data_IF_825507799250
#
_entry.id   IF_825507799250
#
_cell.length_a   1.000
_cell.length_b   1.000
_cell.length_c   1.000
_cell.angle_alpha   90.00
_cell.angle_beta   90.00
_cell.angle_gamma   90.00
#
_symmetry.space_group_name_H-M   'P 1'
#
loop_
_entity.id
_entity.type
_entity.pdbx_description
1 polymer ?
#
# COMPACT_ATOMS: atom_id res chain seq x y z
N UNK A 1 34.26 -38.18 25.99
CA UNK A 1 32.77 -37.78 25.87
C UNK A 1 32.52 -36.31 26.43
N UNK A 2 32.96 -36.09 27.48
CA UNK A 2 32.56 -34.39 28.13
C UNK A 2 33.42 -33.75 27.40
N UNK A 3 34.30 -33.55 26.70
CA UNK A 3 34.88 -32.15 26.21
C UNK A 3 34.87 -32.09 24.93
N UNK A 4 33.75 -32.91 24.15
CA UNK A 4 32.88 -32.71 22.85
C UNK A 4 31.92 -32.04 23.18
N UNK A 5 30.51 -32.54 24.16
CA UNK A 5 29.62 -31.97 24.93
C UNK A 5 29.76 -30.32 25.09
N UNK A 6 31.07 -30.08 26.08
CA UNK A 6 31.59 -28.42 26.36
C UNK A 6 31.73 -27.90 24.97
N UNK A 7 32.42 -27.91 23.75
CA UNK A 7 32.82 -27.69 23.11
C UNK A 7 31.52 -27.06 22.09
N UNK A 8 30.48 -28.42 22.61
CA UNK A 8 29.26 -28.10 21.41
C UNK A 8 28.74 -27.17 21.88
N UNK A 9 28.38 -27.21 23.55
CA UNK A 9 27.63 -26.07 24.22
C UNK A 9 28.38 -24.62 23.99
N UNK A 10 29.36 -24.36 24.03
CA UNK A 10 30.02 -22.94 23.35
C UNK A 10 29.93 -22.57 22.12
N UNK A 11 30.13 -23.77 21.29
CA UNK A 11 29.71 -23.33 19.75
C UNK A 11 28.10 -22.94 20.13
N UNK A 12 26.74 -24.03 20.58
CA UNK A 12 25.75 -23.50 20.30
C UNK A 12 25.09 -22.02 20.92
N UNK A 13 26.05 -21.58 22.26
CA UNK A 13 26.27 -20.11 22.67
C UNK A 13 26.34 -19.16 21.91
N UNK A 14 27.65 -19.59 21.18
CA UNK A 14 28.32 -18.56 20.51
C UNK A 14 27.48 -17.93 19.16
N UNK A 15 26.49 -19.40 18.48
CA UNK A 15 25.71 -19.26 17.78
C UNK A 15 23.99 -18.33 18.05
N UNK A 16 24.11 -18.80 19.14
CA UNK A 16 22.48 -17.66 19.49
C UNK A 16 22.62 -16.31 19.68
N UNK A 17 24.25 -15.91 20.29
CA UNK A 17 24.77 -14.50 20.08
C UNK A 17 24.83 -13.82 19.32
N UNK A 18 25.25 -14.43 18.43
CA UNK A 18 25.18 -14.50 16.66
C UNK A 18 24.18 -13.46 16.20
N UNK A 19 22.94 -14.98 16.44
CA UNK A 19 21.62 -14.90 15.59
C UNK A 19 21.23 -13.76 16.34
N UNK A 20 21.44 -13.43 17.85
CA UNK A 20 20.55 -12.12 18.48
C UNK A 20 21.18 -10.78 18.01
N UNK A 21 22.48 -10.63 17.83
CA UNK A 21 23.32 -9.88 17.63
C UNK A 21 22.95 -9.51 15.74
N UNK A 22 22.66 -10.52 15.44
CA UNK A 22 22.37 -10.34 13.84
C UNK A 22 20.83 -10.06 13.84
N UNK A 23 20.30 -10.37 14.38
CA UNK A 23 18.49 -9.90 15.01
C UNK A 23 18.43 -8.33 15.18
N UNK A 24 18.97 -7.85 16.14
CA UNK A 24 19.06 -6.53 16.48
C UNK A 24 19.94 -5.48 15.11
N UNK A 25 20.95 -5.99 14.16
CA UNK A 25 20.88 -4.84 13.59
C UNK A 25 20.34 -5.37 12.55
N UNK A 26 19.47 -6.20 12.02
CA UNK A 26 18.36 -6.85 11.40
C UNK A 26 17.31 -5.23 11.70
N UNK A 27 16.99 -5.51 12.77
CA UNK A 27 15.43 -4.79 12.80
C UNK A 27 16.14 -3.08 12.73
N UNK A 28 17.12 -3.06 13.61
CA UNK A 28 17.76 -1.43 13.21
C UNK A 28 17.72 -1.43 11.72
N UNK A 29 18.27 -2.07 10.96
CA UNK A 29 18.49 -1.65 9.49
C UNK A 29 16.63 -1.46 8.99
N UNK A 30 15.78 -2.41 9.02
CA UNK A 30 14.42 -1.95 8.77
C UNK A 30 13.72 -0.90 9.16
N UNK A 31 13.93 -0.38 10.57
CA UNK A 31 13.86 1.21 11.18
C UNK A 31 14.24 1.89 10.57
N UNK A 32 15.61 2.36 9.85
CA UNK A 32 16.69 3.14 9.28
C UNK A 32 15.73 3.02 7.95
N UNK A 33 15.75 2.13 7.49
CA UNK A 33 14.40 2.24 5.82
C UNK A 33 13.49 2.52 5.99
N UNK A 34 12.34 2.50 6.99
CA UNK A 34 11.26 2.71 7.17
C UNK A 34 11.27 4.35 7.79
N UNK A 35 12.13 4.50 8.32
CA UNK A 35 12.34 6.28 8.06
C UNK A 35 13.12 7.00 7.46
N UNK A 36 13.65 6.76 6.23
CA UNK A 36 14.40 7.44 5.33
C UNK A 36 12.99 7.03 4.53
N UNK A 37 11.93 6.49 4.05
CA UNK A 37 10.99 6.47 3.17
C UNK A 37 9.80 7.35 3.43
N UNK A 38 9.30 6.66 4.57
CA UNK A 38 8.58 7.55 5.40
C UNK A 38 8.43 8.51 5.84
N UNK A 39 9.30 9.01 6.92
CA UNK A 39 9.41 10.25 7.24
C UNK A 39 10.11 11.27 6.57
N UNK A 40 11.13 10.59 6.23
CA UNK A 40 11.88 11.47 5.18
C UNK A 40 11.51 11.97 3.63
N UNK A 41 10.90 10.72 3.26
CA UNK A 41 9.88 10.83 1.98
C UNK A 41 11.66 10.47 1.01
N UNK A 42 12.70 10.32 1.48
CA UNK A 42 13.89 10.33 0.30
C UNK A 42 13.98 9.10 -0.78
N UNK A 43 13.47 8.97 -1.29
CA UNK A 43 13.03 7.48 -2.13
C UNK A 43 14.30 7.70 -2.46
N UNK A 44 15.16 8.61 -3.51
CA UNK A 44 16.22 8.53 -3.99
C UNK A 44 17.76 7.44 -2.92
N UNK A 45 17.83 8.44 -1.59
CA UNK A 45 18.66 8.03 -1.01
C UNK A 45 18.09 6.42 -0.35
N UNK A 46 17.15 6.40 -0.34
CA UNK A 46 16.33 4.78 0.05
C UNK A 46 16.75 3.82 -0.73
N UNK A 47 16.73 4.18 -2.12
CA UNK A 47 17.09 3.21 -3.54
C UNK A 47 18.84 3.07 -3.16
N UNK A 48 19.10 3.91 -2.77
CA UNK A 48 20.95 3.45 -2.64
C UNK A 48 21.24 3.24 -1.63
N UNK A 49 20.76 3.08 -0.35
CA UNK A 49 20.87 2.24 0.97
C UNK A 49 20.12 0.64 0.88
N UNK A 50 19.19 0.71 -0.23
CA UNK A 50 18.74 -0.52 -0.25
C UNK A 50 20.07 -1.22 -1.25
N UNK A 51 20.42 -0.49 -1.80
CA UNK A 51 21.45 -1.58 -2.83
C UNK A 51 23.04 -1.52 -1.99
N UNK A 52 23.23 -0.70 -1.08
CA UNK A 52 24.24 -1.11 -0.03
C UNK A 52 24.66 -2.74 0.48
N UNK A 53 25.93 -2.85 1.12
CA UNK A 53 26.24 -4.34 1.13
C UNK A 53 25.68 -4.46 2.74
N UNK A 54 25.33 -3.47 3.22
CA UNK A 54 24.66 -3.89 4.38
C UNK A 54 23.00 -4.32 4.60
N UNK A 55 22.28 -3.52 3.63
CA UNK A 55 21.05 -4.08 3.21
C UNK A 55 20.94 -5.36 2.16
N UNK A 56 22.11 -5.64 1.42
CA UNK A 56 22.10 -6.97 0.67
C UNK A 56 22.46 -8.21 1.58
N UNK A 57 23.05 -7.93 2.80
CA UNK A 57 23.00 -8.83 3.47
C UNK A 57 21.96 -9.06 4.82
N UNK A 58 20.87 -8.13 4.94
CA UNK A 58 19.73 -8.30 5.61
C UNK A 58 18.47 -8.46 4.80
N UNK A 59 18.56 -8.57 3.98
CA UNK A 59 17.47 -8.29 2.81
C UNK A 59 17.09 -9.05 1.42
N UNK A 60 17.14 -10.04 1.26
CA UNK A 60 17.43 -10.56 -0.06
C UNK A 60 16.83 -10.21 -1.12
N UNK A 61 17.24 -10.65 -2.45
CA UNK A 61 16.73 -10.29 -3.56
C UNK A 61 15.27 -9.77 -3.88
N UNK A 62 14.37 -10.64 -3.23
CA UNK A 62 12.86 -10.58 -3.61
C UNK A 62 12.56 -9.77 -2.29
N UNK A 63 12.55 -10.10 -1.28
CA UNK A 63 12.47 -8.36 -0.19
C UNK A 63 12.98 -7.05 -0.66
N UNK A 64 13.95 -6.82 -1.31
CA UNK A 64 14.46 -5.83 -2.06
C UNK A 64 13.78 -5.50 -3.24
N UNK A 65 13.60 -6.23 -3.92
CA UNK A 65 12.80 -5.78 -5.31
C UNK A 65 11.10 -5.19 -4.40
N UNK A 66 10.69 -5.53 -3.22
CA UNK A 66 9.26 -5.53 -3.16
C UNK A 66 9.16 -3.65 -2.06
N UNK A 67 10.70 -3.60 -1.49
CA UNK A 67 10.97 -2.74 -0.62
C UNK A 67 11.11 -1.37 -1.62
N UNK A 68 11.90 -1.32 -3.17
CA UNK A 68 12.07 -0.65 -4.04
C UNK A 68 11.12 -0.27 -4.71
N UNK A 69 9.62 -1.06 -5.01
CA UNK A 69 8.43 -0.65 -5.17
C UNK A 69 7.62 0.54 -4.63
N UNK A 70 8.13 0.10 -3.26
CA UNK A 70 7.46 1.37 -2.24
C UNK A 70 8.07 2.67 -2.54
N UNK A 71 9.69 2.55 -2.64
CA UNK A 71 10.27 3.67 -3.10
C UNK A 71 9.92 4.60 -4.66
N UNK A 72 9.66 3.38 -5.37
CA UNK A 72 9.29 4.34 -7.03
C UNK A 72 8.04 4.79 -6.76
N UNK A 73 6.99 4.41 -5.94
CA UNK A 73 5.59 4.73 -6.08
C UNK A 73 5.83 6.20 -5.63
N UNK A 74 6.50 6.22 -4.56
CA UNK A 74 6.93 7.80 -4.06
C UNK A 74 7.50 8.49 -5.17
N UNK A 75 8.08 8.49 -5.93
CA UNK A 75 9.36 8.48 -7.00
C UNK A 75 8.24 9.01 -8.17
N UNK A 76 7.13 8.16 -8.42
CA UNK A 76 6.30 8.06 -9.61
C UNK A 76 6.79 7.60 -10.84
N UNK A 77 8.10 7.01 -10.59
CA UNK A 77 8.69 6.12 -11.72
C UNK A 77 8.17 4.96 -12.34
N UNK A 78 7.63 5.64 -13.58
CA UNK A 78 6.59 4.54 -13.85
C UNK A 78 7.06 3.38 -14.90
N UNK A 79 8.72 3.38 -15.35
CA UNK A 79 9.43 2.64 -16.15
C UNK A 79 9.88 1.78 -15.09
N UNK A 80 10.25 2.46 -14.01
CA UNK A 80 11.17 0.93 -12.84
C UNK A 80 10.06 0.57 -12.25
N UNK A 81 8.87 0.94 -12.08
CA UNK A 81 7.79 0.39 -11.03
C UNK A 81 7.49 -0.57 -12.17
N UNK A 82 7.08 -0.86 -13.84
CA UNK A 82 6.71 -1.41 -14.32
C UNK A 82 7.86 -3.01 -14.49
N UNK A 83 9.10 -2.65 -14.51
CA UNK A 83 9.99 -3.54 -14.65
C UNK A 83 9.87 -4.35 -12.77
N UNK A 84 9.40 -3.43 -12.19
CA UNK A 84 9.98 -4.03 -10.58
C UNK A 84 8.50 -5.19 -10.11
N UNK A 85 7.52 -4.62 -10.96
CA UNK A 85 6.36 -5.49 -10.46
C UNK A 85 6.28 -6.84 -11.61
N UNK A 86 6.72 -6.27 -13.01
CA UNK A 86 7.31 -7.94 -13.52
C UNK A 86 8.46 -8.62 -12.93
N UNK A 87 9.53 -8.25 -12.43
CA UNK A 87 10.60 -8.55 -11.31
C UNK A 87 9.91 -9.79 -10.62
N UNK A 88 8.96 -9.14 -9.67
CA UNK A 88 8.13 -9.24 -8.70
C UNK A 88 7.29 -10.39 -8.77
N UNK A 89 6.39 -10.50 -10.18
CA UNK A 89 5.92 -11.50 -10.62
C UNK A 89 6.65 -12.60 -11.00
N UNK A 90 7.49 -12.35 -11.60
CA UNK A 90 8.72 -14.03 -11.78
C UNK A 90 9.10 -14.65 -10.45
N UNK A 91 8.68 -13.79 -9.44
CA UNK A 91 9.50 -14.77 -7.99
C UNK A 91 8.17 -15.35 -6.98
N UNK A 92 8.85 -16.89 -6.83
CA UNK A 92 7.56 -17.66 -5.86
C UNK A 92 7.69 -16.12 -4.61
N UNK A 93 6.17 -16.04 -4.77
CA UNK A 93 5.81 -15.37 -3.31
C UNK A 93 5.09 -16.17 -2.72
N UNK A 94 5.20 -15.54 -1.47
CA UNK A 94 4.38 -16.45 -0.49
C UNK A 94 2.86 -15.41 -0.49
N UNK A 95 1.13 -15.98 -0.57
CA UNK A 95 -0.07 -15.75 -1.36
C UNK A 95 -0.23 -14.38 -0.34
N UNK A 96 0.11 -14.55 0.69
CA UNK A 96 0.03 -12.94 1.48
C UNK A 96 1.19 -11.99 0.99
N UNK A 97 2.12 -11.91 0.49
CA UNK A 97 3.39 -11.17 0.02
C UNK A 97 2.79 -11.09 -1.64
N UNK A 98 2.21 -12.07 -2.30
CA UNK A 98 1.28 -11.41 -3.54
C UNK A 98 0.48 -10.50 -3.32
N UNK A 99 -0.65 -10.93 -2.38
CA UNK A 99 -1.62 -9.87 -2.53
C UNK A 99 -1.05 -8.47 -2.16
N UNK A 100 0.21 -8.22 -1.11
CA UNK A 100 0.51 -7.02 -0.95
C UNK A 100 1.17 -6.22 -2.12
N UNK A 101 1.72 -6.82 -2.73
CA UNK A 101 2.22 -6.61 -4.12
C UNK A 101 1.28 -6.28 -5.50
N UNK A 102 0.32 -6.77 -5.34
CA UNK A 102 -0.52 -7.31 -6.64
C UNK A 102 -1.98 -5.69 -5.67
N UNK A 103 -1.89 -5.46 -4.60
CA UNK A 103 -2.93 -4.39 -4.20
C UNK A 103 -2.09 -2.83 -4.80
N UNK A 104 -0.74 -2.85 -4.57
CA UNK A 104 0.39 -1.51 -5.11
C UNK A 104 0.21 -1.92 -6.76
N UNK A 105 0.05 -2.58 -7.31
CA UNK A 105 0.14 -2.85 -8.52
C UNK A 105 -1.14 -2.33 -9.31
N UNK A 106 -2.83 -2.93 -8.46
CA UNK A 106 -3.93 -2.54 -9.03
C UNK A 106 -3.65 -0.86 -8.87
N UNK A 107 -3.23 -0.61 -7.58
CA UNK A 107 -3.51 1.23 -7.23
C UNK A 107 -2.75 1.85 -8.40
N UNK A 108 -1.52 1.53 -8.70
CA UNK A 108 -1.12 2.10 -9.78
C UNK A 108 -1.14 1.89 -11.33
N UNK A 109 -1.72 0.93 -11.63
CA UNK A 109 -2.42 0.98 -12.91
C UNK A 109 -3.81 1.43 -13.32
N UNK A 110 -4.54 1.85 -12.26
CA UNK A 110 -5.64 2.64 -12.05
C UNK A 110 -4.96 4.56 -12.24
N UNK A 111 -4.03 4.39 -11.11
CA UNK A 111 -3.53 5.77 -11.69
C UNK A 111 -2.95 6.23 -13.02
N UNK A 112 -2.89 5.14 -13.87
CA UNK A 112 -1.98 5.04 -14.75
C UNK A 112 -3.06 4.89 -16.54
N UNK A 113 -4.18 4.66 -15.67
CA UNK A 113 -5.75 4.65 -16.84
C UNK A 113 -5.26 3.06 -17.56
N UNK A 114 -4.53 2.02 -17.10
CA UNK A 114 -4.22 0.94 -17.49
C UNK A 114 -5.49 0.08 -17.28
N UNK A 115 -6.94 -0.09 -17.41
CA UNK A 115 -8.00 -0.55 -17.19
C UNK A 115 -7.87 -2.16 -17.50
N UNK A 116 -7.47 -2.42 -18.77
CA UNK A 116 -7.22 -3.92 -18.74
C UNK A 116 -6.39 -4.68 -17.43
N UNK A 117 -5.18 -3.99 -17.32
CA UNK A 117 -4.33 -4.42 -15.86
C UNK A 117 -4.68 -4.44 -14.69
N UNK A 118 -5.56 -3.25 -14.77
CA UNK A 118 -6.42 -3.18 -13.29
C UNK A 118 -6.47 -4.54 -12.77
N UNK A 119 -7.68 -4.52 -14.27
CA UNK A 119 -8.20 -5.83 -14.20
C UNK A 119 -7.96 -7.06 -13.91
N UNK A 120 -6.28 -7.19 -14.38
CA UNK A 120 -5.81 -8.57 -14.28
C UNK A 120 -5.01 -8.96 -13.04
N UNK A 121 -4.52 -7.47 -12.57
CA UNK A 121 -4.58 -7.22 -10.87
C UNK A 121 -5.19 -7.81 -9.84
N UNK A 122 -6.39 -7.05 -10.29
CA UNK A 122 -7.92 -7.43 -9.55
C UNK A 122 -7.91 -8.87 -9.45
N UNK A 123 -8.03 -9.24 -10.52
CA UNK A 123 -8.72 -10.91 -10.32
C UNK A 123 -7.38 -11.44 -9.81
N UNK A 124 -6.11 -11.37 -9.97
CA UNK A 124 -4.94 -11.80 -9.28
C UNK A 124 -4.83 -11.90 -7.51
N UNK A 125 -4.88 -10.93 -7.23
CA UNK A 125 -5.49 -10.87 -6.05
C UNK A 125 -6.54 -11.52 -5.11
N UNK A 126 -7.70 -11.73 -6.31
CA UNK A 126 -8.81 -12.45 -5.49
C UNK A 126 -8.08 -13.77 -5.16
N UNK A 127 -7.52 -14.47 -6.33
CA UNK A 127 -6.51 -15.63 -6.84
C UNK A 127 -5.70 -16.12 -5.63
N UNK A 128 -5.13 -15.00 -5.36
CA UNK A 128 -4.03 -14.82 -4.18
C UNK A 128 -4.94 -15.33 -2.83
N UNK A 129 -5.90 -13.88 -2.78
CA UNK A 129 -6.18 -14.20 -1.43
C UNK A 129 -7.02 -15.97 -1.06
N UNK A 130 -7.55 -16.03 -2.08
CA UNK A 130 -8.39 -17.59 -1.84
C UNK A 130 -7.55 -18.73 -1.38
N UNK A 131 -6.00 -18.57 -1.73
CA UNK A 131 -4.94 -19.71 -1.60
C UNK A 131 -4.55 -19.24 0.28
N UNK A 132 -5.27 -18.01 0.81
CA UNK A 132 -4.66 -18.26 2.17
C UNK A 132 -5.72 -18.70 3.00
N UNK A 133 -5.03 -19.20 4.54
CA UNK A 133 -5.62 -19.92 5.49
C UNK A 133 -7.18 -19.27 6.36
N UNK A 134 -7.69 -19.51 6.64
CA UNK A 134 -8.50 -18.63 7.45
C UNK A 134 -8.13 -17.69 8.19
N UNK A 135 -6.94 -17.93 8.96
CA UNK A 135 -6.25 -16.78 10.09
C UNK A 135 -5.85 -16.12 9.44
N UNK A 136 -5.31 -15.93 8.17
CA UNK A 136 -4.66 -15.16 7.12
C UNK A 136 -5.74 -14.39 6.62
N UNK A 137 -6.72 -15.09 5.95
CA UNK A 137 -7.56 -14.38 5.39
C UNK A 137 -8.39 -12.74 6.54
N UNK A 138 -8.65 -13.70 7.61
CA UNK A 138 -8.96 -12.36 8.62
C UNK A 138 -8.27 -11.88 8.79
N UNK A 139 -7.06 -11.70 8.65
CA UNK A 139 -5.79 -10.46 8.93
C UNK A 139 -6.16 -9.56 7.69
N UNK A 140 -6.04 -10.07 6.35
CA UNK A 140 -6.49 -9.59 4.95
C UNK A 140 -7.82 -8.83 4.65
N UNK A 141 -8.73 -9.24 5.22
CA UNK A 141 -9.94 -8.92 4.66
C UNK A 141 -10.22 -7.59 4.29
N UNK A 142 -9.53 -6.64 5.85
CA UNK A 142 -9.65 -5.18 5.04
C UNK A 142 -8.73 -4.73 3.92
N UNK A 143 -7.58 -5.56 3.76
CA UNK A 143 -6.55 -5.16 2.82
C UNK A 143 -7.63 -5.33 1.30
N UNK A 144 -8.34 -6.46 1.27
CA UNK A 144 -9.60 -6.82 0.56
C UNK A 144 -10.82 -5.64 0.11
N UNK A 145 -10.70 -5.02 0.96
CA UNK A 145 -12.34 -3.88 0.96
C UNK A 145 -11.07 -3.07 0.23
N UNK A 146 -9.83 -2.37 0.75
CA UNK A 146 -9.15 -1.17 0.44
C UNK A 146 -8.60 -1.47 -1.31
N UNK A 147 -8.83 -2.83 -1.51
CA UNK A 147 -9.00 -3.19 -3.32
C UNK A 147 -9.80 -2.88 -3.65
N UNK A 148 -10.78 -3.49 -3.22
CA UNK A 148 -12.68 -3.21 -4.17
C UNK A 148 -12.87 -1.79 -4.21
N UNK A 149 -12.94 -0.85 -3.34
CA UNK A 149 -13.61 0.38 -3.47
C UNK A 149 -12.87 1.34 -4.92
N UNK A 150 -11.34 1.39 -5.06
CA UNK A 150 -10.85 2.38 -5.96
C UNK A 150 -11.31 1.33 -7.50
N UNK A 151 -10.88 -0.15 -7.30
CA UNK A 151 -11.11 -0.62 -8.57
C UNK A 151 -12.91 -0.50 -9.18
N UNK A 152 -13.76 -0.64 -7.95
CA UNK A 152 -15.25 -0.26 -8.03
C UNK A 152 -15.49 1.10 -8.95
N UNK A 153 -14.92 2.36 -7.98
CA UNK A 153 -14.86 3.45 -8.74
C UNK A 153 -14.32 3.98 -9.61
N UNK A 154 -12.99 3.73 -10.18
CA UNK A 154 -12.02 3.94 -11.22
C UNK A 154 -12.50 3.42 -12.60
N UNK A 155 -12.34 1.34 -12.20
CA UNK A 155 -12.31 0.54 -13.48
C UNK A 155 -14.15 0.17 -13.55
N UNK A 156 -14.72 -0.26 -12.36
CA UNK A 156 -16.20 -0.34 -12.84
C UNK A 156 -16.99 0.75 -13.37
N UNK A 157 -16.48 1.59 -12.74
CA UNK A 157 -17.53 2.98 -12.45
C UNK A 157 -18.75 2.82 -11.87
N UNK A 158 -18.74 2.48 -10.84
CA UNK A 158 -19.91 1.80 -10.00
C UNK A 158 -19.93 2.70 -8.76
N UNK A 159 -20.98 3.16 -8.33
CA UNK A 159 -20.90 3.87 -7.28
C UNK A 159 -21.56 3.07 -5.72
N UNK A 160 -21.50 2.23 -5.96
CA UNK A 160 -21.95 0.38 -4.91
C UNK A 160 -21.72 1.04 -3.60
N UNK A 161 -20.51 1.94 -3.32
CA UNK A 161 -19.82 1.79 -1.79
C UNK A 161 -20.29 3.12 -1.32
N UNK A 162 -20.91 3.92 -2.23
CA UNK A 162 -21.14 5.61 -1.59
C UNK A 162 -21.65 5.43 0.08
N UNK A 163 -22.15 4.79 0.56
CA UNK A 163 -22.84 4.89 2.03
C UNK A 163 -21.83 4.23 2.72
N UNK A 164 -21.89 3.06 2.48
CA UNK A 164 -20.20 2.49 3.44
C UNK A 164 -18.98 3.43 3.48
N UNK A 165 -18.69 3.75 2.66
CA UNK A 165 -17.66 4.68 2.59
C UNK A 165 -17.70 5.77 3.32
N UNK A 166 -19.05 6.58 3.28
CA UNK A 166 -19.18 7.77 4.22
C UNK A 166 -19.14 7.05 5.72
N UNK A 167 -20.21 6.21 6.14
CA UNK A 167 -19.74 5.23 7.88
C UNK A 167 -18.67 5.11 8.07
N UNK A 168 -18.06 4.44 7.40
CA UNK A 168 -16.91 4.12 7.29
C UNK A 168 -15.92 5.01 7.76
N UNK A 169 -15.29 6.55 7.09
CA UNK A 169 -15.16 7.98 7.43
C UNK A 169 -15.78 8.40 8.91
N UNK A 170 -17.02 7.95 9.07
CA UNK A 170 -17.23 8.44 10.64
C UNK A 170 -16.54 7.84 11.79
N UNK A 171 -16.29 6.26 11.38
CA UNK A 171 -15.82 5.90 12.51
C UNK A 171 -14.04 5.95 12.28
N UNK A 172 -13.90 6.44 11.75
CA UNK A 172 -12.15 6.22 11.54
C UNK A 172 -11.64 7.58 12.40
N UNK A 173 -11.22 7.26 13.29
CA UNK A 173 -10.37 8.40 14.34
C UNK A 173 -9.55 9.36 13.88
N UNK A 174 -8.74 8.52 12.65
CA UNK A 174 -7.68 9.18 12.04
C UNK A 174 -8.13 10.09 11.01
N UNK A 175 -7.59 11.77 10.80
CA UNK A 175 -8.13 12.15 10.11
C UNK A 175 -7.63 11.70 8.64
N UNK A 176 -6.26 11.73 8.25
CA UNK A 176 -6.35 10.90 6.88
C UNK A 176 -6.86 9.77 6.34
N UNK A 177 -6.92 8.55 6.88
CA UNK A 177 -7.92 7.81 6.47
C UNK A 177 -9.37 8.13 6.54
N UNK A 178 -9.78 8.96 7.47
CA UNK A 178 -11.28 9.20 7.45
C UNK A 178 -11.87 9.67 6.29
N UNK A 179 -10.68 10.98 5.54
CA UNK A 179 -10.81 11.89 4.55
C UNK A 179 -10.67 10.97 3.05
N UNK A 180 -9.64 10.12 3.20
CA UNK A 180 -9.66 9.17 2.02
C UNK A 180 -11.41 8.55 1.92
N UNK A 181 -11.61 8.29 3.46
CA UNK A 181 -13.10 7.60 2.89
C UNK A 181 -14.34 8.32 2.33
N UNK A 182 -14.30 9.17 3.11
CA UNK A 182 -14.95 10.31 2.45
C UNK A 182 -15.20 10.73 1.11
N UNK A 183 -13.81 10.96 0.45
CA UNK A 183 -13.41 11.25 -0.78
C UNK A 183 -14.10 10.52 -1.70
N UNK A 184 -14.08 8.59 -1.64
CA UNK A 184 -14.26 7.60 -1.93
C UNK A 184 -15.71 7.80 -1.68
N UNK A 185 -16.19 8.35 -1.09
CA UNK A 185 -17.84 8.05 -1.38
C UNK A 185 -18.11 9.46 -1.93
N UNK A 186 -17.50 10.30 -2.29
CA UNK A 186 -17.88 11.55 -3.00
C UNK A 186 -18.05 11.28 -4.11
N UNK A 187 -16.93 10.66 -5.02
CA UNK A 187 -16.74 9.79 -6.25
C UNK A 187 -18.23 8.90 -6.34
N UNK A 188 -18.42 8.23 -5.40
CA UNK A 188 -19.14 7.12 -5.43
C UNK A 188 -20.54 7.78 -5.67
N UNK A 189 -20.96 9.02 -5.05
CA UNK A 189 -22.02 9.43 -5.02
C UNK A 189 -22.11 10.27 -6.69
N UNK A 190 -20.65 10.87 -6.93
CA UNK A 190 -21.17 11.08 -8.49
C UNK A 190 -21.55 10.30 -9.46
N UNK A 191 -21.19 8.96 -9.21
CA UNK A 191 -21.16 8.01 -10.01
C UNK A 191 -22.75 7.85 -10.16
N UNK A 192 -23.33 7.74 -9.20
CA UNK A 192 -24.61 7.82 -8.81
C UNK A 192 -26.36 8.66 -8.72
N UNK A 193 -25.38 9.65 -9.62
CA UNK A 193 -25.57 11.54 -10.18
C UNK A 193 -26.29 11.84 -9.07
N UNK A 194 -26.02 11.74 -7.50
CA UNK A 194 -26.46 12.40 -5.96
C UNK A 194 -25.64 13.21 -5.53
N UNK A 195 -25.68 14.51 -6.31
CA UNK A 195 -24.88 15.94 -6.11
C UNK A 195 -24.77 16.28 -4.95
N UNK A 196 -25.97 16.34 -3.84
CA UNK A 196 -26.21 16.73 -2.71
C UNK A 196 -25.49 15.73 -1.80
N UNK A 197 -25.41 14.33 -1.50
CA UNK A 197 -24.69 13.72 -0.74
C UNK A 197 -22.96 13.78 -1.61
N UNK A 198 -22.91 14.04 -3.03
CA UNK A 198 -21.24 14.42 -3.60
C UNK A 198 -20.75 15.42 -2.39
N UNK A 199 -21.88 16.52 -2.56
CA UNK A 199 -20.95 17.81 -1.94
C UNK A 199 -20.94 17.51 -0.57
N UNK A 200 -21.42 17.01 0.24
CA UNK A 200 -21.66 16.53 1.54
C UNK A 200 -20.65 15.95 1.86
N UNK A 201 -20.20 14.84 1.38
CA UNK A 201 -19.05 13.73 1.59
C UNK A 201 -17.90 14.72 0.71
N UNK A 202 -17.35 15.58 0.26
CA UNK A 202 -16.27 16.31 -0.52
C UNK A 202 -16.02 17.13 0.73
N UNK A 203 -16.89 17.57 1.41
CA UNK A 203 -17.32 18.70 2.57
C UNK A 203 -16.55 17.94 3.99
N UNK A 204 -16.64 17.01 4.27
CA UNK A 204 -16.23 16.10 5.29
C UNK A 204 -15.02 15.65 4.68
N UNK A 205 -14.36 15.35 3.47
CA UNK A 205 -12.79 15.10 3.06
C UNK A 205 -12.01 16.26 2.96
N UNK A 206 -12.48 16.96 2.81
CA UNK A 206 -11.65 18.59 2.91
C UNK A 206 -11.63 19.36 4.39
N UNK A 207 -13.05 18.95 5.24
CA UNK A 207 -11.84 19.41 6.67
C UNK A 207 -10.76 18.26 7.03
N UNK A 208 -11.31 17.01 6.39
CA UNK A 208 -10.42 15.86 7.60
C UNK A 208 -9.11 16.33 6.10
N UNK A 209 -8.67 16.19 5.47
CA UNK A 209 -7.68 16.49 4.76
C UNK A 209 -6.96 17.80 4.58
N UNK A 210 -7.30 18.50 5.20
CA UNK A 210 -6.78 20.11 5.44
C UNK A 210 -5.51 20.21 5.33
N UNK A 211 -4.71 19.01 5.54
CA UNK A 211 -3.29 19.30 5.69
C UNK A 211 -2.66 18.48 4.60
N UNK A 212 -3.05 18.22 3.75
CA UNK A 212 -2.59 17.30 2.76
C UNK A 212 -2.43 17.98 1.57
N UNK A 213 -1.53 17.06 0.55
CA UNK A 213 -1.95 17.80 -0.87
C UNK A 213 -3.64 18.12 -1.83
N UNK A 214 -3.76 17.32 -0.95
CA UNK A 214 -5.17 16.79 -1.75
C UNK A 214 -6.40 18.16 -1.43
N UNK A 215 -5.65 19.05 -0.42
CA UNK A 215 -6.51 19.81 -0.03
C UNK A 215 -6.99 21.52 -0.99
N UNK A 216 -6.16 21.97 -1.81
CA UNK A 216 -6.47 23.29 -2.51
C UNK A 216 -7.18 22.39 -3.34
N UNK A 217 -7.32 21.86 -3.88
CA UNK A 217 -7.93 20.85 -5.65
C UNK A 217 -9.50 20.07 -5.17
N UNK A 218 -9.64 20.10 -3.72
CA UNK A 218 -10.55 19.96 -3.16
C UNK A 218 -11.74 21.07 -2.68
N UNK A 219 -10.75 21.89 -2.21
CA UNK A 219 -11.57 23.18 -1.93
C UNK A 219 -11.83 23.84 -3.30
N UNK A 220 -11.14 23.65 -4.26
CA UNK A 220 -11.54 24.58 -5.89
C UNK A 220 -12.91 23.46 -6.05
N UNK A 221 -13.32 22.09 -6.05
CA UNK A 221 -13.88 21.73 -6.73
C UNK A 221 -15.29 21.79 -5.71
N UNK A 222 -15.19 22.01 -4.35
CA UNK A 222 -16.27 22.81 -3.79
C UNK A 222 -16.87 24.13 -4.17
N UNK A 223 -15.68 25.13 -4.44
CA UNK A 223 -15.75 26.46 -4.50
C UNK A 223 -16.33 26.22 -6.30
N UNK A 224 -16.03 25.77 -7.28
CA UNK A 224 -16.28 25.78 -8.73
C UNK A 224 -17.66 25.10 -8.93
N UNK A 225 -18.51 24.34 -7.49
CA UNK A 225 -19.53 23.46 -7.98
C UNK A 225 -19.19 21.88 -8.75
N UNK A 226 -18.04 21.72 -9.16
CA UNK A 226 -17.68 21.28 -10.03
C UNK A 226 -17.17 19.32 -9.35
N UNK A 227 -18.55 18.32 -9.15
CA UNK A 227 -18.03 18.04 -7.90
C UNK A 227 -17.85 16.62 -9.20
N UNK A 228 -18.03 16.83 -10.42
CA UNK A 228 -17.43 15.27 -11.20
C UNK A 228 -16.50 15.35 -11.36
N UNK A 229 -15.91 16.47 -10.92
CA UNK A 229 -13.94 16.49 -11.55
C UNK A 229 -13.38 15.72 -10.35
N UNK A 230 -14.22 15.23 -8.76
CA UNK A 230 -13.79 14.49 -8.19
C UNK A 230 -13.06 13.13 -8.88
N UNK A 231 -14.00 12.62 -10.04
CA UNK A 231 -13.55 11.72 -10.54
C UNK A 231 -11.89 11.46 -11.05
N UNK A 232 -11.82 12.35 -11.34
CA UNK A 232 -9.96 12.58 -11.89
C UNK A 232 -9.16 12.23 -10.46
N UNK A 233 -9.21 11.95 -9.76
CA UNK A 233 -8.33 11.62 -8.16
C UNK A 233 -8.39 10.06 -8.09
N UNK A 234 -7.32 9.41 -8.27
CA UNK A 234 -7.42 8.41 -8.11
C UNK A 234 -6.48 8.01 -7.14
N UNK A 235 -6.83 7.84 -5.40
CA UNK A 235 -6.61 7.86 -4.43
C UNK A 235 -7.28 6.67 -3.87
#
# INVERSE_FOLDING_TARGET
MGNRLLVFGVLLIIGIVLYVVWMFFAQRQVMYMSLLLYRQGDADRYLEELDSLSSRLFFNKKLRTLMAIDANLIKGDKEQLNKLFERAAAYKLSSSDRVLVLQKELLFRIAQEENEKAVESYDAIHKAYDKLTDKQKEKYTEIIKEVEYPYTIHVMRDGKYASELMERGDTITDPVPAGVCYLRAAQSYCLKDDQDRAERALNHAAKKLKDTTYFQEIQKLIQTKNYKGILKYKI
#
